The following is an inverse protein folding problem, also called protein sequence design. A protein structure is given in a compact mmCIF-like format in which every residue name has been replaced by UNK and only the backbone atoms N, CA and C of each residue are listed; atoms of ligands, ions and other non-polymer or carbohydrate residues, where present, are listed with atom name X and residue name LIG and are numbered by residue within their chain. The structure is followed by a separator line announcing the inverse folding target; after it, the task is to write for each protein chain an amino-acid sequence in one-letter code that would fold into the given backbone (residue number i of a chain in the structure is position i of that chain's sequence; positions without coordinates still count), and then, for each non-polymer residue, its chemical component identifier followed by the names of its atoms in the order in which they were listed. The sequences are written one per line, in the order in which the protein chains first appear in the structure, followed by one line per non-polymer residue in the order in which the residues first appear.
data_IF_375348870857
#
_entry.id   IF_375348870857
#
_cell.length_a   1.000
_cell.length_b   1.000
_cell.length_c   1.000
_cell.angle_alpha   90.00
_cell.angle_beta   90.00
_cell.angle_gamma   90.00
#
_symmetry.space_group_name_H-M   'P 1'
#
loop_
_entity.id
_entity.type
_entity.pdbx_description
1 polymer ?
#
# COMPACT_ATOMS: atom_id res chain seq x y z
N UNK A 1 -15.95 -12.24 -13.29
CA UNK A 1 -15.76 -10.63 -12.79
C UNK A 1 -14.64 -10.32 -13.00
N UNK A 2 -14.06 -8.98 -13.80
CA UNK A 2 -12.46 -8.96 -13.95
C UNK A 2 -12.04 -7.77 -12.66
N UNK A 3 -10.81 -7.88 -12.23
CA UNK A 3 -9.86 -7.37 -10.76
C UNK A 3 -10.83 -5.89 -10.76
N UNK A 4 -10.62 -4.89 -11.89
CA UNK A 4 -10.96 -3.21 -12.24
C UNK A 4 -12.57 -3.37 -12.41
N UNK A 5 -13.27 -4.52 -12.14
CA UNK A 5 -14.81 -4.42 -12.08
C UNK A 5 -14.76 -4.24 -10.39
N UNK A 6 -14.34 -4.63 -10.14
CA UNK A 6 -13.94 -5.20 -8.13
C UNK A 6 -13.29 -4.03 -7.70
N UNK A 7 -12.34 -3.09 -8.15
CA UNK A 7 -11.84 -1.81 -7.89
C UNK A 7 -13.21 -0.42 -8.22
N UNK A 8 -13.84 -0.71 -9.23
CA UNK A 8 -15.19 0.03 -8.87
C UNK A 8 -16.64 -0.57 -8.13
N UNK A 9 -16.51 -1.33 -7.48
CA UNK A 9 -17.62 -1.86 -6.58
C UNK A 9 -16.88 -1.35 -4.97
N UNK A 10 -15.44 -1.64 -4.71
CA UNK A 10 -14.71 -1.20 -3.57
C UNK A 10 -15.40 -0.02 -2.83
N UNK A 11 -16.13 -0.10 -1.94
CA UNK A 11 -16.60 0.94 -0.68
C UNK A 11 -15.61 2.28 -0.68
N UNK A 12 -14.36 1.64 -0.94
CA UNK A 12 -12.95 2.55 -1.13
C UNK A 12 -11.82 2.42 -1.94
N UNK A 13 -12.30 3.44 -1.97
CA UNK A 13 -11.09 3.34 -3.61
C UNK A 13 -9.78 3.98 -3.30
N UNK A 14 -8.61 3.16 -3.82
CA UNK A 14 -7.25 3.59 -3.36
C UNK A 14 -6.91 4.94 -2.79
N UNK A 15 -7.45 5.69 -4.09
CA UNK A 15 -7.21 7.98 -3.26
C UNK A 15 -7.49 7.91 -1.98
N UNK A 16 -8.57 7.44 -1.40
CA UNK A 16 -9.25 7.45 0.11
C UNK A 16 -8.16 6.91 1.16
N UNK A 17 -7.69 5.69 0.60
CA UNK A 17 -6.93 4.88 1.89
C UNK A 17 -5.71 5.88 1.46
N UNK A 18 -4.89 6.23 1.09
CA UNK A 18 -3.76 6.83 0.61
C UNK A 18 -3.71 8.23 1.42
N UNK A 19 -5.12 9.12 1.05
CA UNK A 19 -5.56 10.02 2.05
C UNK A 19 -5.27 10.00 3.66
N UNK A 20 -5.22 8.67 4.08
CA UNK A 20 -5.27 8.60 5.98
C UNK A 20 -6.63 8.90 6.20
N UNK A 21 -7.66 9.04 5.35
CA UNK A 21 -8.91 8.78 6.12
C UNK A 21 -9.09 7.90 6.89
N UNK A 22 -9.51 8.31 8.01
CA UNK A 22 -9.68 6.20 9.19
C UNK A 22 -11.01 5.93 8.44
N UNK A 23 -11.46 4.53 8.54
CA UNK A 23 -12.72 3.43 8.47
C UNK A 23 -12.55 2.63 8.54
N UNK A 24 -13.73 1.88 9.94
CA UNK A 24 -13.83 1.12 9.96
C UNK A 24 -13.64 -0.80 8.95
N UNK A 25 -13.72 -0.09 7.89
CA UNK A 25 -13.71 -1.19 6.75
C UNK A 25 -12.36 -0.97 5.42
N UNK A 26 -11.42 -0.40 5.89
CA UNK A 26 -10.35 -0.12 4.46
C UNK A 26 -9.77 -2.22 4.57
N UNK A 27 -10.12 -2.02 2.76
CA UNK A 27 -9.46 -3.37 2.61
C UNK A 27 -8.25 -3.21 1.86
N UNK A 28 -7.35 -2.18 2.03
CA UNK A 28 -6.28 -1.76 1.67
C UNK A 28 -4.86 -1.97 3.18
N UNK A 29 -4.06 -2.70 2.05
CA UNK A 29 -2.50 -2.78 3.45
C UNK A 29 -1.59 -2.29 2.90
N UNK A 30 -1.39 -1.14 3.35
CA UNK A 30 -0.10 -0.12 3.01
C UNK A 30 1.16 -0.86 2.88
N UNK A 31 1.91 -1.10 1.61
CA UNK A 31 3.60 -1.12 1.83
C UNK A 31 4.08 -0.54 0.79
N UNK A 32 5.61 -0.77 1.41
CA UNK A 32 6.29 0.30 0.24
C UNK A 32 7.68 -0.77 -0.25
N UNK A 33 8.06 0.08 -0.98
CA UNK A 33 8.95 -0.84 -1.91
C UNK A 33 10.77 0.13 -1.56
N UNK A 34 10.53 0.99 -0.56
CA UNK A 34 11.47 1.59 0.30
C UNK A 34 11.68 1.29 1.51
N UNK A 35 13.00 0.79 1.80
CA UNK A 35 13.74 0.30 3.27
C UNK A 35 13.51 1.45 4.18
N UNK A 36 13.78 2.84 3.78
CA UNK A 36 14.32 4.15 4.66
C UNK A 36 12.81 4.79 4.86
N UNK A 37 11.62 4.72 3.66
CA UNK A 37 10.36 4.47 4.01
C UNK A 37 9.81 3.64 5.66
N UNK A 38 9.89 2.51 4.92
CA UNK A 38 9.41 1.43 5.90
C UNK A 38 10.37 1.88 7.10
N UNK A 39 11.36 1.95 7.54
CA UNK A 39 12.49 2.61 8.75
C UNK A 39 10.67 3.73 9.25
N UNK A 40 11.11 5.00 8.38
CA UNK A 40 10.19 5.93 8.44
C UNK A 40 9.35 5.67 9.87
N UNK A 41 7.97 4.93 8.91
CA UNK A 41 6.29 4.52 9.57
C UNK A 41 6.66 3.37 10.59
N UNK A 42 7.95 2.29 10.59
CA UNK A 42 8.03 1.47 11.92
C UNK A 42 8.10 2.65 12.99
N UNK A 43 8.74 4.10 13.21
CA UNK A 43 9.06 4.49 13.91
C UNK A 43 8.27 6.27 14.03
N UNK A 44 7.15 6.13 12.97
CA UNK A 44 6.40 7.43 12.99
C UNK A 44 7.78 8.45 12.94
N UNK A 45 8.68 8.79 11.99
CA UNK A 45 9.78 9.26 12.22
C UNK A 45 10.23 9.77 13.60
N UNK A 46 10.65 8.91 14.39
CA UNK A 46 11.37 8.63 15.94
C UNK A 46 10.20 9.27 16.61
N UNK A 47 9.15 9.19 16.68
CA UNK A 47 8.16 9.87 17.33
C UNK A 47 7.57 8.26 18.30
N UNK A 48 7.35 6.85 17.91
CA UNK A 48 7.34 6.00 18.39
C UNK A 48 8.52 5.36 18.39
N UNK A 49 8.33 4.08 19.61
CA UNK A 49 9.19 2.56 19.79
C UNK A 49 8.84 2.21 18.05
N UNK A 50 9.72 1.54 17.66
CA UNK A 50 10.45 0.77 16.51
C UNK A 50 9.26 -0.42 16.18
N UNK A 51 8.06 -0.39 15.22
CA UNK A 51 7.68 -1.75 15.41
C UNK A 51 8.15 -2.33 14.30
N UNK A 52 7.98 -3.84 14.13
CA UNK A 52 8.66 -4.64 13.48
C UNK A 52 8.02 -4.48 11.87
N UNK A 53 9.56 -4.40 11.23
CA UNK A 53 9.33 -4.25 9.84
C UNK A 53 9.15 -5.53 9.05
N UNK A 54 8.20 -5.95 8.49
CA UNK A 54 7.87 -7.36 6.99
C UNK A 54 8.36 -7.19 6.24
N UNK A 55 8.85 -7.95 5.60
CA UNK A 55 9.61 -8.28 4.40
C UNK A 55 8.41 -9.41 3.81
N UNK A 56 7.76 -8.63 2.47
CA UNK A 56 7.21 -9.50 1.96
C UNK A 56 7.49 -9.68 0.50
N UNK A 57 7.10 -10.58 0.02
CA UNK A 57 7.30 -11.63 -1.46
C UNK A 57 6.52 -10.97 -2.33
N UNK A 58 6.32 -9.82 -3.40
CA UNK A 58 5.01 -9.82 -3.98
C UNK A 58 4.61 -10.99 -5.11
N UNK A 59 5.47 -11.76 -5.25
CA UNK A 59 5.51 -12.66 -6.58
C UNK A 59 4.64 -13.76 -5.76
N UNK A 60 4.59 -14.25 -4.66
CA UNK A 60 3.59 -15.04 -3.71
C UNK A 60 1.83 -14.73 -3.54
N UNK A 61 1.90 -13.29 -4.31
CA UNK A 61 0.72 -12.49 -4.30
C UNK A 61 0.05 -12.34 -5.65
N UNK A 62 -1.51 -12.93 -5.80
CA UNK A 62 -2.15 -12.66 -7.17
C UNK A 62 -1.66 -11.01 -7.60
N UNK A 63 -1.41 -11.19 -8.70
CA UNK A 63 -1.23 -9.59 -9.11
C UNK A 63 -2.29 -8.75 -9.11
N UNK A 64 -3.29 -9.29 -9.52
CA UNK A 64 -4.78 -8.49 -9.21
C UNK A 64 -4.67 -7.77 -7.23
N UNK A 65 -4.34 -8.69 -6.62
CA UNK A 65 -4.24 -7.85 -5.68
C UNK A 65 -3.45 -7.06 -5.22
N UNK A 66 -2.37 -6.78 -6.29
CA UNK A 66 -1.24 -5.56 -5.72
C UNK A 66 -1.83 -4.39 -6.58
N UNK A 67 -1.66 -3.29 -6.21
CA UNK A 67 -1.75 -2.02 -6.92
C UNK A 67 -0.45 -1.40 -6.54
N UNK A 68 0.38 -1.47 -7.82
CA UNK A 68 1.61 -0.54 -7.72
C UNK A 68 1.39 0.88 -7.63
N UNK A 69 1.98 1.63 -6.91
CA UNK A 69 1.64 3.25 -6.75
C UNK A 69 3.14 3.86 -6.90
N UNK A 70 3.94 2.86 -7.10
CA UNK A 70 5.69 2.88 -6.55
C UNK A 70 5.90 4.61 -7.26
N UNK A 71 5.58 4.68 -8.75
CA UNK A 71 6.06 5.82 -9.32
C UNK A 71 4.97 6.65 -9.75
N UNK A 72 5.57 8.10 -9.86
CA UNK A 72 4.34 9.33 -10.26
C UNK A 72 3.54 8.53 -11.28
N UNK A 73 3.91 7.65 -12.56
CA UNK A 73 3.19 7.44 -13.51
C UNK A 73 2.10 5.97 -12.77
N UNK A 74 2.30 5.47 -12.12
CA UNK A 74 1.51 4.71 -11.82
C UNK A 74 0.44 5.06 -10.65
N UNK A 75 1.34 6.01 -9.50
CA UNK A 75 -0.06 7.07 -8.95
C UNK A 75 -1.09 7.35 -10.08
N UNK A 76 -0.84 8.00 -10.42
CA UNK A 76 -1.39 9.17 -11.68
C UNK A 76 -2.39 8.38 -12.27
N UNK A 77 -2.48 7.20 -12.91
CA UNK A 77 -3.33 5.86 -13.62
C UNK A 77 -4.24 5.67 -12.26
N UNK A 78 -3.90 5.46 -11.23
CA UNK A 78 -4.99 4.67 -10.13
C UNK A 78 -5.44 6.10 -9.05
N UNK A 79 -5.04 7.11 -8.90
CA UNK A 79 -5.37 7.81 -7.76
C UNK A 79 -6.03 9.41 -8.40
N UNK A 80 -6.41 9.91 -7.67
CA UNK A 80 -7.59 11.29 -8.21
C UNK A 80 -6.85 12.74 -7.99
N UNK A 81 -6.30 12.66 -7.06
CA UNK A 81 -5.68 13.95 -6.44
C UNK A 81 -4.43 13.92 -5.96
N UNK A 82 -3.81 15.47 -6.57
CA UNK A 82 -2.33 15.61 -6.79
C UNK A 82 -1.77 15.12 -5.48
N UNK A 83 -2.05 15.67 -3.89
CA UNK A 83 -1.78 15.32 -2.92
C UNK A 83 -1.38 13.70 -2.94
N UNK A 84 -2.41 13.06 -3.19
CA UNK A 84 -2.63 11.34 -2.90
C UNK A 84 -1.29 10.45 -3.89
N UNK A 85 -1.06 11.01 -5.59
CA UNK A 85 -0.11 10.84 -6.23
C UNK A 85 1.49 11.11 -5.73
N UNK A 86 1.36 12.42 -4.80
CA UNK A 86 2.62 12.79 -4.89
C UNK A 86 3.06 11.83 -3.50
N UNK A 87 1.99 12.21 -2.45
CA UNK A 87 2.47 10.71 -1.29
C UNK A 87 3.26 9.41 -1.64
N UNK A 88 2.21 8.72 -2.53
CA UNK A 88 2.17 7.36 -2.52
C UNK A 88 3.82 7.23 -3.44
N UNK A 89 3.91 8.02 -4.66
CA UNK A 89 4.96 8.01 -5.34
C UNK A 89 6.47 8.30 -4.23
N UNK A 90 6.67 9.31 -3.41
CA UNK A 90 7.89 9.32 -3.24
C UNK A 90 7.86 8.50 -1.47
N UNK A 91 6.46 7.06 -1.17
CA UNK A 91 7.01 6.29 -0.07
C UNK A 91 7.05 5.12 -0.83
N UNK A 92 6.88 4.97 -2.18
CA UNK A 92 7.26 3.90 -3.24
C UNK A 92 6.36 2.90 -2.80
N UNK A 93 4.62 3.40 -2.40
CA UNK A 93 3.68 2.70 -1.98
C UNK A 93 3.07 1.76 -3.06
N UNK A 94 3.37 0.49 -2.34
CA UNK A 94 2.32 -0.71 -3.11
C UNK A 94 1.50 -0.90 -1.71
N UNK A 95 0.07 -0.89 -2.56
CA UNK A 95 -1.34 -1.32 -1.55
C UNK A 95 -1.45 -3.14 -2.13
N UNK A 96 -1.32 -3.68 -0.98
CA UNK A 96 -2.20 -4.65 -1.39
C UNK A 96 -3.68 -4.87 -0.76
N UNK A 97 -4.60 -5.18 -1.74
CA UNK A 97 -6.17 -5.35 -1.28
C UNK A 97 -6.55 -7.06 -0.47
N UNK A 98 -6.87 -6.75 0.39
CA UNK A 98 -7.39 -7.63 1.33
C UNK A 98 -6.18 -8.44 2.58
N UNK A 99 -5.63 -9.69 2.32
CA UNK A 99 -4.89 -10.27 2.97
C UNK A 99 -3.44 -10.55 2.34
N UNK A 100 -2.39 -10.72 3.15
CA UNK A 100 -1.26 -11.03 2.71
C UNK A 100 -1.03 -12.28 3.36
N UNK A 101 -0.84 -13.31 1.91
CA UNK A 101 -0.65 -14.96 2.65
C UNK A 101 0.25 -15.40 3.43
N UNK A 102 0.22 -16.01 4.16
CA UNK A 102 1.71 -16.10 4.95
C UNK A 102 3.09 -16.95 4.63
N UNK A 103 2.97 -17.44 3.57
CA UNK A 103 3.99 -18.10 2.71
C UNK A 103 4.56 -16.10 1.82
N UNK A 104 3.93 -15.64 1.63
CA UNK A 104 4.79 -14.21 0.71
C UNK A 104 5.24 -13.42 1.79
N UNK A 105 5.16 -13.68 3.31
CA UNK A 105 6.12 -12.92 4.45
C UNK A 105 7.51 -14.14 4.58
N UNK A 106 8.55 -13.01 4.10
CA UNK A 106 9.71 -13.57 4.58
C UNK A 106 11.13 -13.65 5.32
N UNK A 107 10.18 -12.43 5.89
CA UNK A 107 11.11 -12.50 7.13
C UNK A 107 10.86 -10.85 7.64
N UNK A 108 11.60 -10.34 9.16
CA UNK A 108 11.78 -9.07 9.30
C UNK A 108 13.19 -8.47 8.69
N UNK A 109 12.82 -6.90 9.17
CA UNK A 109 14.39 -6.47 9.50
C UNK A 109 14.52 -5.88 10.90
#
# INVERSE_FOLDING_TARGET
MEFRDQLRIIKRPPTQHVSGTKHSRDPWISTTRSTETAEYFATHGGKQAANPIIKIDLTKIPKEHILDLSTAEKAAEHLKTPFTRNVSAAHQEVLIFGKIPPEAIIGFL
#
